data_IF_431530984717
#
_entry.id   IF_431530984717
#
_cell.length_a   1.000
_cell.length_b   1.000
_cell.length_c   1.000
_cell.angle_alpha   90.00
_cell.angle_beta   90.00
_cell.angle_gamma   90.00
#
_symmetry.space_group_name_H-M   'P 1'
#
loop_
_entity.id
_entity.type
_entity.pdbx_description
1 polymer ?
#
# COMPACT_ATOMS: atom_id res chain seq x y z
N UNK A 1 -7.60 15.05 -1.37
CA UNK A 1 -6.16 14.64 -0.94
C UNK A 1 -5.73 13.48 -1.51
N UNK A 2 -5.27 13.12 -2.02
CA UNK A 2 -4.51 11.29 -2.66
C UNK A 2 -3.88 11.25 -1.32
N UNK A 3 -3.96 10.49 -0.85
CA UNK A 3 -3.19 9.64 0.27
C UNK A 3 -2.06 9.12 0.13
N UNK A 4 -0.76 9.07 0.51
CA UNK A 4 0.08 8.67 0.11
C UNK A 4 0.80 7.13 1.34
N UNK A 5 1.07 6.27 0.55
CA UNK A 5 1.96 4.85 1.57
C UNK A 5 3.35 4.80 1.24
N UNK A 6 4.25 4.65 1.99
CA UNK A 6 5.58 4.38 1.69
C UNK A 6 5.81 2.92 2.26
N UNK A 7 6.34 2.07 1.42
CA UNK A 7 5.75 0.53 1.86
C UNK A 7 7.29 0.39 2.15
N UNK A 8 7.48 -1.16 2.90
CA UNK A 8 8.54 -1.69 2.76
C UNK A 8 9.41 -0.91 3.41
N UNK A 9 9.19 -0.28 4.47
CA UNK A 9 10.41 0.55 5.36
C UNK A 9 10.97 -0.54 6.47
N UNK A 10 11.79 -0.50 6.46
CA UNK A 10 12.83 -1.31 8.34
C UNK A 10 13.68 -0.65 8.76
N UNK A 11 13.82 0.50 8.44
CA UNK A 11 14.51 1.73 9.76
C UNK A 11 13.72 2.27 10.01
N UNK A 12 14.17 2.86 11.16
CA UNK A 12 13.13 3.73 12.08
C UNK A 12 13.20 4.85 11.36
N UNK A 13 14.43 5.47 11.17
CA UNK A 13 14.82 6.66 10.01
C UNK A 13 14.54 7.05 9.16
N UNK A 14 13.71 5.85 8.42
CA UNK A 14 13.52 6.55 6.85
C UNK A 14 11.91 6.18 7.30
N UNK A 15 11.37 5.59 8.37
CA UNK A 15 9.93 5.97 8.97
C UNK A 15 9.79 7.30 9.11
N UNK A 16 10.45 7.85 10.18
CA UNK A 16 10.34 9.09 10.66
C UNK A 16 10.20 10.33 9.48
N UNK A 17 11.43 9.67 8.43
CA UNK A 17 11.12 10.85 7.35
C UNK A 17 10.08 10.57 6.83
N UNK A 18 9.16 9.70 6.35
CA UNK A 18 8.25 9.52 5.67
C UNK A 18 7.39 9.93 6.31
N UNK A 19 6.99 10.22 7.75
CA UNK A 19 5.91 10.79 8.57
C UNK A 19 6.21 11.91 8.05
N UNK A 20 7.29 12.72 8.89
CA UNK A 20 7.09 14.30 8.91
C UNK A 20 7.08 14.52 7.64
N UNK A 21 7.32 13.89 6.37
CA UNK A 21 7.28 14.40 4.95
C UNK A 21 5.66 14.48 5.15
N UNK A 22 5.53 13.69 5.53
CA UNK A 22 3.20 13.39 5.40
C UNK A 22 2.97 12.29 4.56
N UNK A 23 3.28 11.19 5.02
CA UNK A 23 2.98 10.67 4.17
C UNK A 23 1.34 9.82 5.21
N UNK A 24 0.45 9.34 4.90
CA UNK A 24 -0.76 8.84 5.64
C UNK A 24 -0.50 7.47 6.24
N UNK A 25 0.08 6.41 5.41
CA UNK A 25 0.72 5.27 5.93
C UNK A 25 2.00 4.77 5.65
N UNK A 26 2.23 4.58 6.83
CA UNK A 26 3.67 3.42 6.22
C UNK A 26 3.57 1.91 6.60
N UNK A 27 4.28 1.36 5.66
CA UNK A 27 4.08 -0.05 5.59
C UNK A 27 5.01 -0.90 5.64
N UNK A 28 5.06 -1.94 6.73
CA UNK A 28 5.83 -2.88 7.39
C UNK A 28 5.52 -4.46 6.56
N UNK A 29 6.67 -4.81 6.25
CA UNK A 29 6.67 -5.98 5.28
C UNK A 29 6.99 -7.34 6.27
N UNK A 30 5.87 -8.43 6.58
CA UNK A 30 6.16 -9.56 7.39
C UNK A 30 6.16 -10.74 6.56
N UNK A 31 5.81 -10.26 5.26
CA UNK A 31 6.04 -11.61 4.14
C UNK A 31 7.39 -12.04 3.86
N UNK A 32 7.97 -13.08 3.33
CA UNK A 32 9.28 -13.90 2.61
C UNK A 32 9.64 -12.84 1.60
N UNK A 33 10.36 -11.58 1.70
CA UNK A 33 11.52 -10.78 0.93
C UNK A 33 12.55 -10.30 1.57
N UNK A 34 13.12 -9.11 0.91
CA UNK A 34 14.44 -8.77 1.37
C UNK A 34 13.91 -7.63 2.10
N UNK A 35 12.86 -7.10 2.23
CA UNK A 35 11.93 -6.06 2.74
C UNK A 35 11.26 -6.79 4.68
N UNK A 36 11.41 -7.94 4.42
CA UNK A 36 11.00 -8.61 5.56
C UNK A 36 11.58 -8.23 6.89
N UNK A 37 10.73 -7.93 7.93
CA UNK A 37 10.81 -7.28 9.57
C UNK A 37 10.61 -8.92 10.46
N UNK A 38 11.19 -9.02 11.30
CA UNK A 38 11.18 -9.13 12.62
C UNK A 38 9.82 -8.65 13.17
N UNK A 39 9.25 -9.34 14.49
CA UNK A 39 8.10 -8.24 14.90
C UNK A 39 9.24 -7.35 15.82
N UNK A 40 10.44 -7.59 16.53
CA UNK A 40 10.68 -6.79 17.54
C UNK A 40 11.52 -5.57 16.39
N UNK A 41 11.79 -5.50 15.28
CA UNK A 41 11.86 -4.44 14.26
C UNK A 41 10.69 -3.39 14.01
N UNK A 42 10.04 -4.68 13.60
CA UNK A 42 8.70 -3.58 13.40
C UNK A 42 8.18 -2.62 14.61
N UNK A 43 8.28 -3.78 15.76
CA UNK A 43 8.01 -2.63 16.86
C UNK A 43 8.51 -1.34 16.73
N UNK A 44 10.25 -1.53 16.79
CA UNK A 44 10.69 -0.28 16.87
C UNK A 44 10.23 0.69 16.08
N UNK A 45 9.92 0.29 15.05
CA UNK A 45 9.65 1.59 14.38
C UNK A 45 8.22 2.18 14.07
N UNK A 46 7.56 1.07 14.75
CA UNK A 46 6.19 1.49 15.21
C UNK A 46 5.96 2.92 16.90
N UNK A 47 7.05 2.22 17.39
CA UNK A 47 7.21 2.97 18.72
C UNK A 47 7.52 4.64 17.96
N UNK A 48 8.47 4.54 17.52
CA UNK A 48 9.28 5.49 17.01
C UNK A 48 8.47 6.73 16.29
N UNK A 49 7.46 6.05 15.14
CA UNK A 49 6.71 6.78 14.94
C UNK A 49 4.95 7.51 15.60
N UNK A 50 4.64 6.32 16.28
CA UNK A 50 3.92 6.16 17.38
C UNK A 50 3.99 7.62 18.50
N UNK A 51 5.18 8.25 18.37
CA UNK A 51 6.18 9.18 19.25
C UNK A 51 6.06 10.68 18.70
N UNK A 52 5.45 11.23 17.44
CA UNK A 52 4.85 11.48 17.01
C UNK A 52 3.39 12.58 16.89
N UNK A 53 3.37 13.85 17.22
CA UNK A 53 2.06 14.50 17.58
C UNK A 53 0.88 14.14 15.91
N UNK A 54 1.93 14.33 15.23
CA UNK A 54 0.79 13.70 13.64
C UNK A 54 1.60 12.59 13.10
N UNK A 55 1.22 11.77 12.69
CA UNK A 55 1.64 10.51 12.83
C UNK A 55 0.54 9.67 11.60
N UNK A 56 1.28 8.72 10.90
CA UNK A 56 0.47 7.70 9.66
C UNK A 56 0.10 6.93 10.24
N UNK A 57 -0.91 6.19 9.59
CA UNK A 57 -1.70 4.61 10.00
C UNK A 57 0.01 3.92 9.90
N UNK A 58 0.06 2.93 10.47
CA UNK A 58 1.14 1.69 10.65
C UNK A 58 -0.02 0.81 9.73
N UNK A 59 0.70 0.07 8.85
CA UNK A 59 0.20 -0.96 7.71
C UNK A 59 1.04 -2.39 7.72
N UNK A 60 0.80 -2.92 8.38
CA UNK A 60 1.23 -4.55 8.46
C UNK A 60 1.20 -5.00 6.62
N UNK A 61 2.28 -5.68 5.78
CA UNK A 61 2.29 -6.21 4.62
C UNK A 61 2.26 -7.61 4.96
N UNK A 62 0.89 -8.79 4.68
CA UNK A 62 1.53 -10.13 4.65
C UNK A 62 1.02 -10.95 3.63
N UNK A 63 1.58 -12.42 2.87
CA UNK A 63 1.07 -12.70 2.19
C UNK A 63 0.96 -14.35 2.65
N UNK A 64 -0.04 -14.79 2.04
CA UNK A 64 -0.59 -16.20 2.48
C UNK A 64 0.07 -16.66 3.76
N UNK A 65 0.21 -15.99 4.70
CA UNK A 65 -0.02 -16.21 6.29
C UNK A 65 -0.83 -16.82 6.77
N UNK A 66 -0.90 -17.51 7.49
CA UNK A 66 -2.38 -18.75 8.71
C UNK A 66 -2.59 -16.78 8.79
N UNK A 67 -4.02 -17.18 9.33
CA UNK A 67 -5.00 -15.78 9.69
C UNK A 67 -4.62 -15.77 11.28
N UNK A 68 -4.52 -16.85 12.27
CA UNK A 68 -3.97 -16.19 13.46
C UNK A 68 -2.75 -16.11 13.92
N UNK A 69 -1.66 -16.06 12.61
CA UNK A 69 -0.59 -15.68 12.75
C UNK A 69 -0.62 -14.05 12.25
N UNK A 70 -1.49 -13.61 11.33
CA UNK A 70 -1.65 -12.16 10.88
C UNK A 70 -2.10 -11.75 11.91
N UNK A 71 -3.31 -12.31 13.12
CA UNK A 71 -3.64 -11.41 13.90
C UNK A 71 -2.77 -11.14 15.03
N UNK A 72 -2.08 -12.08 15.53
CA UNK A 72 -1.39 -12.32 16.44
C UNK A 72 0.09 -11.41 16.15
N UNK A 73 0.44 -10.86 15.09
CA UNK A 73 1.68 -9.83 14.73
C UNK A 73 0.73 -8.64 14.37
N UNK A 74 -0.44 -8.31 14.44
CA UNK A 74 -1.44 -7.08 14.34
C UNK A 74 -1.35 -6.16 15.65
N UNK A 75 -1.77 -7.45 16.45
CA UNK A 75 -2.15 -6.69 17.74
C UNK A 75 -0.55 -6.84 18.21
N UNK A 76 0.79 -7.83 18.33
CA UNK A 76 2.04 -7.66 18.70
C UNK A 76 2.92 -6.36 18.60
N UNK A 77 2.50 -5.96 17.04
CA UNK A 77 3.09 -4.65 16.85
C UNK A 77 2.43 -3.43 16.70
N UNK A 78 1.07 -3.39 17.11
CA UNK A 78 0.18 -2.20 17.19
C UNK A 78 -0.07 -1.89 15.75
N UNK A 79 -0.40 -2.90 14.74
CA UNK A 79 -0.84 -2.09 13.23
C UNK A 79 -2.25 -1.60 13.45
N UNK A 80 -2.25 -1.02 12.97
CA UNK A 80 -3.53 -0.20 12.31
C UNK A 80 -4.02 -0.58 11.38
N UNK A 81 -4.02 -1.05 10.33
CA UNK A 81 -4.29 -2.11 9.34
C UNK A 81 -2.91 -3.29 8.72
N UNK A 82 -4.03 -4.33 8.17
CA UNK A 82 -3.30 -5.31 7.53
C UNK A 82 -3.55 -5.16 6.02
N UNK A 83 -2.28 -5.15 5.26
CA UNK A 83 -2.38 -5.06 3.91
C UNK A 83 -2.18 -7.13 3.35
N UNK A 84 -3.24 -7.43 2.46
CA UNK A 84 -3.07 -9.00 2.50
C UNK A 84 -2.27 -8.74 0.78
N UNK A 85 -1.40 -9.20 0.74
CA UNK A 85 -1.00 -9.40 -0.88
C UNK A 85 -0.53 -10.33 -1.07
N UNK A 86 -1.07 -11.54 -1.07
CA UNK A 86 -1.07 -12.50 -1.52
C UNK A 86 -2.32 -13.29 -2.08
N UNK A 87 -2.75 -14.63 -2.95
CA UNK A 87 -3.73 -15.01 -2.76
C UNK A 87 -4.82 -15.16 -1.87
N UNK A 88 -4.97 -14.23 -0.68
CA UNK A 88 -5.79 -14.81 -0.10
C UNK A 88 -7.31 -14.42 -0.24
N UNK A 89 -8.22 -15.13 -0.35
CA UNK A 89 -9.52 -14.90 -0.26
C UNK A 89 -10.38 -13.83 0.63
N UNK A 90 -11.46 -13.53 -0.15
CA UNK A 90 -12.43 -12.58 0.76
C UNK A 90 -13.03 -13.11 1.72
N UNK A 91 -13.09 -14.59 1.69
CA UNK A 91 -13.47 -14.97 3.36
C UNK A 91 -12.26 -15.41 4.19
N UNK A 92 -11.07 -15.01 3.86
CA UNK A 92 -9.94 -15.00 4.73
C UNK A 92 -9.47 -13.30 5.19
N UNK A 93 -9.89 -12.57 4.05
CA UNK A 93 -10.37 -11.25 5.05
C UNK A 93 -10.96 -10.66 5.51
N UNK A 94 -12.09 -11.45 5.73
CA UNK A 94 -13.26 -11.42 6.54
C UNK A 94 -12.86 -12.16 8.12
N UNK A 95 -11.32 -12.77 8.32
CA UNK A 95 -11.45 -13.37 9.59
C UNK A 95 -9.96 -12.16 10.15
N UNK A 96 -9.68 -11.09 9.36
CA UNK A 96 -9.11 -10.62 9.90
C UNK A 96 -9.57 -9.27 11.34
N UNK A 97 -8.53 -9.05 12.45
CA UNK A 97 -9.67 -8.05 13.42
C UNK A 97 -9.53 -7.15 13.48
N UNK A 98 -8.62 -6.36 12.19
CA UNK A 98 -8.05 -4.82 12.13
C UNK A 98 -8.52 -4.54 10.05
N UNK A 99 -8.94 -3.40 10.18
CA UNK A 99 -9.10 -2.33 8.71
C UNK A 99 -8.60 -3.29 7.83
N UNK A 100 -8.69 -3.96 6.46
CA UNK A 100 -7.85 -4.32 5.40
C UNK A 100 -7.63 -3.64 4.15
N UNK A 101 -6.15 -3.56 3.47
CA UNK A 101 -6.22 -3.76 2.45
C UNK A 101 -5.60 -4.56 1.53
N UNK A 102 -6.95 -5.34 1.12
CA UNK A 102 -6.83 -6.37 0.03
C UNK A 102 -5.89 -6.03 -1.44
N UNK A 103 -4.69 -6.60 -1.47
CA UNK A 103 -4.15 -6.39 -3.20
C UNK A 103 -4.71 -6.88 -3.89
N UNK A 104 -5.22 -6.48 -5.21
CA UNK A 104 -5.89 -6.99 -6.41
C UNK A 104 -4.84 -7.06 -7.22
N UNK A 105 -4.28 -7.61 -7.45
CA UNK A 105 -3.66 -8.01 -8.78
C UNK A 105 -4.24 -8.04 -9.92
N UNK A 106 -3.21 -6.91 -10.52
CA UNK A 106 -3.65 -6.88 -12.18
C UNK A 106 -2.94 -7.23 -13.23
N UNK A 107 -3.20 -8.32 -14.09
CA UNK A 107 -3.06 -8.87 -14.83
C UNK A 107 -3.36 -8.33 -16.49
N UNK A 108 -2.27 -8.38 -17.32
CA UNK A 108 -2.79 -8.21 -18.78
C UNK A 108 -4.13 -8.54 -19.61
N UNK A 109 -4.77 -9.45 -19.04
CA UNK A 109 -5.47 -10.45 -19.33
C UNK A 109 -7.26 -9.84 -18.70
N UNK A 110 -6.74 -8.80 -17.35
CA UNK A 110 -8.10 -8.65 -16.88
C UNK A 110 -8.92 -7.50 -17.13
N UNK A 111 -10.21 -7.12 -16.89
CA UNK A 111 -10.89 -6.59 -17.65
C UNK A 111 -11.02 -5.70 -16.27
N UNK A 112 -11.30 -4.18 -16.50
CA UNK A 112 -11.54 -3.14 -15.50
C UNK A 112 -13.21 -3.19 -14.93
N UNK A 113 -14.15 -4.27 -15.94
CA UNK A 113 -15.40 -4.88 -15.27
C UNK A 113 -15.02 -5.61 -14.17
N UNK A 114 -14.25 -6.88 -14.33
CA UNK A 114 -13.91 -8.08 -13.40
C UNK A 114 -13.50 -7.50 -12.10
N UNK A 115 -12.39 -6.81 -12.35
CA UNK A 115 -11.43 -6.01 -10.90
C UNK A 115 -13.16 -5.64 -10.25
N UNK A 116 -13.68 -4.73 -11.23
CA UNK A 116 -14.55 -3.88 -10.59
C UNK A 116 -15.68 -4.68 -9.77
N UNK A 117 -16.20 -5.91 -10.48
CA UNK A 117 -17.21 -7.09 -9.80
C UNK A 117 -16.51 -7.66 -9.23
N UNK A 118 -15.03 -8.05 -8.68
CA UNK A 118 -14.70 -8.67 -8.22
C UNK A 118 -14.55 -8.00 -6.68
N UNK A 119 -14.03 -6.60 -6.91
CA UNK A 119 -14.26 -6.34 -5.56
C UNK A 119 -15.61 -5.53 -5.01
N UNK A 120 -16.07 -5.74 -6.03
CA UNK A 120 -17.92 -5.08 -5.50
C UNK A 120 -18.26 -6.11 -4.15
N UNK A 121 -17.65 -7.80 -4.92
CA UNK A 121 -18.15 -8.82 -3.95
C UNK A 121 -17.71 -9.01 -2.58
N UNK A 122 -16.13 -8.42 -2.52
CA UNK A 122 -15.78 -8.04 -1.58
C UNK A 122 -16.42 -7.09 -0.86
N UNK A 123 -16.49 -5.96 -1.07
CA UNK A 123 -17.43 -5.27 -0.20
C UNK A 123 -18.50 -4.86 0.23
N UNK A 124 -19.14 -6.37 -0.49
CA UNK A 124 -20.48 -7.20 -0.10
C UNK A 124 -20.46 -7.53 0.87
N UNK A 125 -19.12 -8.74 0.70
CA UNK A 125 -18.82 -10.16 2.15
C UNK A 125 -18.40 -9.53 3.17
N UNK A 126 -17.41 -8.45 3.24
CA UNK A 126 -16.72 -7.66 4.23
C UNK A 126 -17.89 -6.19 4.70
N UNK A 127 -18.98 -6.70 4.10
CA UNK A 127 -20.44 -4.99 4.92
C UNK A 127 -20.03 -5.21 6.57
N UNK A 128 -19.76 -3.79 6.40
CA UNK A 128 -19.29 -2.98 8.45
C UNK A 128 -18.02 -3.32 8.33
N UNK A 129 -16.91 -4.00 8.02
CA UNK A 129 -15.75 -3.81 8.10
C UNK A 129 -14.56 -2.86 7.19
N UNK A 130 -14.09 -1.99 7.97
CA UNK A 130 -13.15 -1.09 6.86
C UNK A 130 -12.64 -1.77 5.74
N UNK A 131 -12.56 -1.45 4.75
CA UNK A 131 -11.90 -2.21 3.42
C UNK A 131 -11.35 -1.19 2.65
N UNK A 132 -9.98 -1.33 2.06
CA UNK A 132 -9.71 -0.65 0.97
C UNK A 132 -8.82 -1.71 0.30
N UNK A 133 -8.89 -1.18 -1.33
CA UNK A 133 -8.38 -2.33 -2.23
C UNK A 133 -7.17 -1.51 -2.56
N UNK A 134 -6.40 -2.18 -3.42
CA UNK A 134 -4.58 -1.80 -3.62
C UNK A 134 -4.84 -2.62 -5.00
N UNK A 135 -4.32 -1.46 -6.09
CA UNK A 135 -4.14 -2.08 -7.16
C UNK A 135 -2.80 -2.17 -7.65
N UNK A 136 -2.07 -3.51 -7.63
CA UNK A 136 -1.12 -3.83 -8.07
C UNK A 136 -0.95 -4.82 -9.61
N UNK A 137 -0.24 -4.46 -10.07
CA UNK A 137 0.50 -5.51 -11.34
C UNK A 137 1.17 -7.02 -11.18
N UNK A 138 0.66 -7.79 -11.06
CA UNK A 138 0.94 -8.98 -11.35
C UNK A 138 1.91 -9.18 -12.35
N UNK A 139 3.30 -9.64 -11.98
CA UNK A 139 4.43 -9.95 -13.11
C UNK A 139 4.78 -11.49 -12.80
N UNK A 140 4.43 -12.63 -13.68
CA UNK A 140 4.50 -14.00 -13.36
C UNK A 140 4.07 -15.12 -11.75
N UNK A 141 5.15 -15.34 -11.78
CA UNK A 141 5.17 -16.27 -10.42
C UNK A 141 5.55 -15.24 -8.88
N UNK A 142 6.03 -14.05 -9.11
CA UNK A 142 6.74 -13.12 -8.64
C UNK A 142 6.30 -11.94 -7.80
N UNK A 143 5.71 -11.66 -7.14
CA UNK A 143 4.85 -10.42 -6.54
C UNK A 143 6.05 -8.79 -6.83
N UNK A 144 5.84 -8.82 -7.95
CA UNK A 144 7.25 -7.67 -8.18
C UNK A 144 8.12 -7.66 -9.29
N UNK A 145 8.43 -6.61 -10.29
CA UNK A 145 9.97 -6.29 -10.64
C UNK A 145 9.76 -6.61 -12.42
N UNK A 146 9.32 -6.39 -13.43
CA UNK A 146 9.85 -6.41 -15.02
C UNK A 146 9.20 -4.91 -15.41
N UNK A 147 9.05 -3.86 -15.06
CA UNK A 147 8.31 -2.85 -15.58
C UNK A 147 7.43 -2.79 -16.32
N UNK A 148 6.40 -3.73 -16.80
CA UNK A 148 5.05 -3.54 -17.10
C UNK A 148 4.28 -2.52 -15.93
N UNK A 149 4.42 -1.33 -16.15
CA UNK A 149 3.24 -0.24 -15.50
C UNK A 149 1.78 -0.77 -15.42
N UNK A 150 1.00 -1.08 -14.38
CA UNK A 150 -0.49 -1.15 -14.35
C UNK A 150 -0.85 0.11 -15.41
N UNK A 151 -2.23 -0.81 -16.61
CA UNK A 151 -2.73 -0.01 -17.54
C UNK A 151 -3.69 1.11 -16.18
N UNK A 152 -3.10 2.35 -16.36
CA UNK A 152 -3.37 3.29 -15.70
C UNK A 152 -5.51 3.60 -15.80
N UNK A 153 -5.42 3.49 -17.15
CA UNK A 153 -6.84 3.18 -17.74
C UNK A 153 -8.37 2.27 -17.04
N UNK A 154 -7.28 0.99 -16.86
CA UNK A 154 -8.02 -0.01 -15.83
C UNK A 154 -8.19 0.42 -14.56
N UNK A 155 -7.16 1.04 -14.08
CA UNK A 155 -6.97 1.79 -12.30
C UNK A 155 -8.18 2.81 -12.72
N UNK A 156 -7.97 4.11 -13.48
CA UNK A 156 -9.30 5.22 -13.98
C UNK A 156 -10.52 4.77 -13.68
N UNK A 157 -11.03 3.47 -14.37
CA UNK A 157 -12.21 2.54 -13.95
C UNK A 157 -12.54 2.50 -12.94
N UNK A 158 -11.47 1.75 -12.14
CA UNK A 158 -12.09 0.88 -10.70
C UNK A 158 -11.73 2.04 -9.83
N UNK A 159 -11.00 3.30 -10.05
CA UNK A 159 -11.13 4.30 -9.01
C UNK A 159 -12.16 5.22 -9.13
N UNK A 160 -12.70 5.56 -10.14
CA UNK A 160 -14.02 6.15 -10.53
C UNK A 160 -15.51 5.31 -9.64
N UNK A 161 -15.38 3.97 -8.98
CA UNK A 161 -16.50 3.29 -8.07
C UNK A 161 -15.76 3.41 -7.25
N UNK A 162 -14.60 2.97 -7.01
CA UNK A 162 -14.34 2.39 -5.28
C UNK A 162 -13.00 3.42 -4.99
N UNK A 163 -12.80 4.01 -3.74
CA UNK A 163 -11.31 4.47 -2.99
C UNK A 163 -10.37 3.47 -2.97
N UNK A 164 -9.53 4.07 -4.10
CA UNK A 164 -8.77 2.45 -4.87
C UNK A 164 -7.07 3.19 -4.64
N UNK A 165 -6.33 2.27 -4.00
CA UNK A 165 -4.87 2.68 -3.70
C UNK A 165 -4.45 2.27 -5.07
N UNK A 166 -3.64 2.95 -5.66
CA UNK A 166 -2.89 2.23 -7.04
C UNK A 166 -1.15 2.18 -6.63
N UNK A 167 -0.50 1.19 -6.59
CA UNK A 167 0.39 0.87 -6.40
C UNK A 167 1.66 0.48 -8.23
N UNK A 168 2.54 -0.26 -7.80
CA UNK A 168 3.29 -0.87 -9.42
C UNK A 168 4.38 0.02 -9.90
N UNK A 169 4.83 0.37 -9.78
CA UNK A 169 5.97 0.88 -10.45
C UNK A 169 6.07 2.65 -10.74
N UNK A 170 5.36 2.84 -9.29
CA UNK A 170 5.35 4.20 -8.96
C UNK A 170 6.67 5.12 -8.59
N UNK A 171 7.09 6.37 -8.86
CA UNK A 171 8.36 7.21 -8.99
C UNK A 171 8.28 8.46 -8.35
N UNK A 172 8.84 9.31 -8.28
CA UNK A 172 8.63 11.06 -8.02
C UNK A 172 8.16 11.31 -9.31
N UNK A 173 8.95 10.77 -10.31
CA UNK A 173 8.91 11.25 -11.62
C UNK A 173 7.65 11.26 -12.39
N UNK A 174 6.56 9.96 -11.99
CA UNK A 174 5.77 9.71 -12.61
C UNK A 174 4.68 9.74 -11.28
N UNK A 175 4.38 9.76 -10.49
CA UNK A 175 3.13 9.88 -9.53
C UNK A 175 2.23 10.74 -9.69
N UNK A 176 2.92 11.99 -9.99
CA UNK A 176 1.74 13.17 -10.81
C UNK A 176 0.71 13.54 -11.70
N UNK A 177 1.64 12.80 -12.71
CA UNK A 177 0.77 12.39 -13.98
C UNK A 177 -0.46 11.07 -13.68
N UNK A 178 -0.06 10.12 -13.08
CA UNK A 178 -0.97 9.16 -12.78
C UNK A 178 -2.03 9.65 -11.74
N UNK A 179 -1.56 11.07 -10.61
CA UNK A 179 -2.73 11.26 -10.20
C UNK A 179 -3.49 12.05 -10.92
N UNK A 180 -3.15 12.86 -11.34
CA UNK A 180 -4.29 13.74 -12.71
C UNK A 180 -4.98 12.98 -13.79
N UNK A 181 -3.97 11.96 -14.22
CA UNK A 181 -5.03 10.94 -14.67
C UNK A 181 -5.99 9.48 -14.58
N UNK A 182 -5.62 9.54 -13.33
CA UNK A 182 -6.30 8.32 -12.70
C UNK A 182 -7.56 8.58 -11.56
N UNK A 183 -7.13 9.27 -10.44
CA UNK A 183 -7.70 10.54 -9.35
C UNK A 183 -8.03 9.49 -8.34
N UNK A 184 -7.05 8.69 -8.22
CA UNK A 184 -7.01 7.79 -7.29
C UNK A 184 -7.15 8.01 -5.70
N UNK A 185 -7.71 7.49 -4.89
CA UNK A 185 -7.90 7.71 -3.17
C UNK A 185 -6.50 7.49 -2.52
N UNK A 186 -5.53 6.78 -2.66
CA UNK A 186 -4.38 7.08 -2.39
C UNK A 186 -2.76 6.36 -3.69
N UNK A 187 -1.94 6.35 -3.08
CA UNK A 187 -0.43 5.81 -4.13
C UNK A 187 0.10 4.90 -2.94
N UNK A 188 0.73 3.80 -3.46
CA UNK A 188 1.74 3.08 -2.80
C UNK A 188 3.00 3.15 -3.24
N UNK A 189 3.93 3.28 -2.72
CA UNK A 189 5.40 3.51 -3.16
C UNK A 189 6.26 2.64 -2.36
N UNK A 190 6.82 1.52 -3.22
CA UNK A 190 8.39 0.90 -2.42
C UNK A 190 9.64 1.06 -2.86
N UNK A 191 9.90 0.40 -4.26
CA UNK A 191 10.90 0.68 -4.57
C UNK A 191 11.47 2.05 -5.72
N UNK A 192 10.60 2.17 -5.93
CA UNK A 192 10.77 3.87 -6.93
C UNK A 192 11.07 5.00 -5.50
N UNK A 193 11.53 4.64 -4.41
CA UNK A 193 12.01 5.25 -3.96
C UNK A 193 13.48 4.79 -3.04
N UNK A 194 13.96 4.43 -3.72
CA UNK A 194 14.82 3.07 -3.18
C UNK A 194 16.30 3.39 -4.09
N UNK A 195 17.32 3.57 -3.54
CA UNK A 195 19.02 4.06 -4.26
C UNK A 195 19.39 2.50 -3.94
N UNK A 196 20.25 1.83 -4.94
CA UNK A 196 20.69 0.28 -4.65
C UNK A 196 20.17 -0.97 -3.32
N UNK A 197 18.77 -1.10 -3.54
CA UNK A 197 17.56 -1.83 -2.95
C UNK A 197 17.30 -1.40 -1.08
N UNK A 198 18.31 -0.08 -1.15
CA UNK A 198 17.57 0.53 0.26
C UNK A 198 16.66 1.64 0.10
N UNK A 199 15.93 2.20 1.15
CA UNK A 199 15.00 3.25 1.20
C UNK A 199 16.21 4.25 1.03
N UNK A 200 15.74 5.36 0.09
CA UNK A 200 16.67 6.62 -0.43
C UNK A 200 15.60 7.76 0.74
N UNK A 201 15.85 8.47 1.38
CA UNK A 201 15.33 9.60 2.32
C UNK A 201 15.02 10.93 1.25
N UNK A 202 15.93 11.36 0.14
CA UNK A 202 15.36 12.43 -0.72
C UNK A 202 14.42 11.70 -1.73
N UNK A 203 14.83 10.56 -2.29
CA UNK A 203 13.39 10.34 -3.17
C UNK A 203 11.73 10.13 -2.30
N UNK A 204 12.19 9.51 -1.18
CA UNK A 204 10.66 9.57 -0.30
C UNK A 204 10.08 10.82 -0.24
N UNK A 205 10.82 11.84 0.29
CA UNK A 205 10.67 13.10 0.05
C UNK A 205 10.12 13.42 -0.49
N UNK A 206 10.66 13.72 -2.49
CA UNK A 206 10.23 14.13 -3.38
C UNK A 206 9.33 13.44 -3.86
N UNK A 207 9.41 12.16 -3.67
CA UNK A 207 7.83 11.11 -3.79
C UNK A 207 6.30 12.22 -3.38
N UNK A 208 6.62 11.63 -1.90
CA UNK A 208 5.36 12.63 -1.32
C UNK A 208 4.80 14.18 -1.71
N UNK A 209 6.16 14.81 -1.89
CA UNK A 209 5.88 16.65 -2.45
C UNK A 209 5.22 16.33 -3.90
N UNK A 210 5.75 15.28 -4.44
CA UNK A 210 5.18 15.05 -6.30
C UNK A 210 3.70 14.95 -5.45
N UNK A 211 3.27 14.04 -4.73
CA UNK A 211 1.67 14.50 -4.71
C UNK A 211 1.04 15.67 -4.49
N UNK A 212 1.45 16.34 -3.11
CA UNK A 212 0.93 17.14 -2.65
C UNK A 212 0.88 18.33 -3.64
N UNK A 213 1.78 18.50 -4.47
CA UNK A 213 2.16 19.46 -6.08
C UNK A 213 1.14 19.53 -6.42
N UNK A 214 0.43 18.50 -6.90
CA UNK A 214 -0.95 18.08 -7.97
C UNK A 214 -1.77 18.99 -6.88
N UNK A 215 -1.96 18.13 -5.71
CA UNK A 215 -3.32 18.75 -4.95
C UNK A 215 -3.40 20.05 -4.96
N UNK A 216 -2.18 20.96 -4.85
CA UNK A 216 -1.97 22.76 -4.73
C UNK A 216 -2.08 23.04 -5.98
N UNK A 217 -2.14 22.73 -7.14
CA UNK A 217 -2.62 23.34 -8.48
C UNK A 217 -4.01 22.71 -9.21
N UNK A 218 -4.75 21.72 -8.35
CA UNK A 218 -6.47 21.67 -8.31
C UNK A 218 -7.20 22.36 -7.30
N UNK A 219 -6.62 22.71 -6.63
CA UNK A 219 -7.33 23.55 -5.77
C UNK A 219 -7.48 25.24 -5.86
#
# INVERSE_FOLDING_TARGET
>A
MTRVKICGLSEVEHALVAAKAGADFIGLVFAPSKRQLSAERALQVVEAVRALELRPAIVGVFANSPVDEVNRVADCCHLDWVQLSGDESWHYCNQIGRPVIKTVHVSSSDTAEGIVDEIAAGHQLLAGQELLCLLDTKVGYAYGGTGKALDWQVAKMVAAKFPVIVAGGLTPANVGRLIEEVQPYGVDVSTGVESNGRKDEAKIVAFIEAVKRVEAQVS
#
